data_IF_627218569783
#
_entry.id   IF_627218569783
#
_cell.length_a   1.000
_cell.length_b   1.000
_cell.length_c   1.000
_cell.angle_alpha   90.00
_cell.angle_beta   90.00
_cell.angle_gamma   90.00
#
_symmetry.space_group_name_H-M   'P 1'
#
loop_
_entity.id
_entity.type
_entity.pdbx_description
1 polymer ?
#
# COMPACT_ATOMS: atom_id res chain seq x y z
N UNK A 1 -18.87 9.30 8.56
CA UNK A 1 -17.59 9.58 7.93
C UNK A 1 -16.99 8.28 7.24
N UNK A 2 -16.71 7.23 8.37
CA UNK A 2 -16.10 6.07 7.22
C UNK A 2 -16.92 5.04 6.01
N UNK A 3 -18.28 5.74 6.36
CA UNK A 3 -19.22 5.53 5.13
C UNK A 3 -19.00 6.29 3.92
N UNK A 4 -18.62 7.67 3.90
CA UNK A 4 -18.52 8.35 2.94
C UNK A 4 -16.89 7.95 2.14
N UNK A 5 -16.07 7.32 2.63
CA UNK A 5 -14.75 6.87 2.42
C UNK A 5 -14.66 5.86 1.73
N UNK A 6 -15.71 4.62 2.36
CA UNK A 6 -16.22 3.77 1.89
C UNK A 6 -17.30 3.94 -0.32
N UNK A 7 -18.11 5.05 0.00
CA UNK A 7 -18.42 5.62 -1.31
C UNK A 7 -17.54 6.32 -2.05
N UNK A 8 -16.33 7.19 -1.95
CA UNK A 8 -15.36 7.76 -2.31
C UNK A 8 -14.91 6.78 -3.12
N UNK A 9 -14.24 5.73 -2.79
CA UNK A 9 -13.41 4.55 -3.25
C UNK A 9 -14.04 3.93 -4.14
N UNK A 10 -15.42 3.50 -4.37
CA UNK A 10 -16.39 3.18 -5.19
C UNK A 10 -16.36 3.67 -6.09
N UNK A 11 -16.68 5.47 -5.88
CA UNK A 11 -16.68 6.83 -7.27
C UNK A 11 -15.54 6.74 -7.72
N UNK A 12 -14.37 6.78 -7.46
CA UNK A 12 -12.75 6.84 -7.74
C UNK A 12 -12.08 5.80 -8.59
N UNK A 13 -13.09 4.44 -8.36
CA UNK A 13 -12.89 2.49 -8.27
C UNK A 13 -11.07 2.25 -7.88
N UNK A 14 -10.80 2.94 -6.80
CA UNK A 14 -9.75 2.67 -6.01
C UNK A 14 -9.93 1.08 -5.61
N UNK A 15 -8.93 0.56 -5.68
CA UNK A 15 -8.41 -0.94 -5.58
C UNK A 15 -8.69 -0.68 -4.13
N UNK A 16 -9.37 -1.30 -3.80
CA UNK A 16 -10.01 -1.68 -2.14
C UNK A 16 -10.14 -3.39 -1.94
N UNK A 17 -9.66 -4.33 -3.13
CA UNK A 17 -9.32 -5.44 -2.78
C UNK A 17 -8.14 -6.09 -2.02
N UNK A 18 -8.47 -6.57 -0.82
CA UNK A 18 -7.76 -7.28 0.35
C UNK A 18 -6.87 -8.23 -0.42
N UNK A 19 -5.32 -7.62 -0.35
CA UNK A 19 -4.16 -8.35 -0.62
C UNK A 19 -3.69 -7.78 -1.54
N UNK A 20 -4.40 -6.50 -2.66
CA UNK A 20 -3.46 -5.58 -3.63
C UNK A 20 -3.11 -4.59 -3.05
N UNK A 21 -2.29 -3.45 -3.13
CA UNK A 21 -1.85 -2.40 -3.21
C UNK A 21 -1.05 -1.64 -4.15
N UNK A 22 -1.68 -0.53 -4.14
CA UNK A 22 -0.61 -0.09 -5.57
C UNK A 22 1.08 0.28 -4.74
N UNK A 23 2.21 0.08 -5.72
CA UNK A 23 3.50 -0.12 -5.89
C UNK A 23 4.16 0.77 -6.72
N UNK A 24 4.96 1.75 -6.53
CA UNK A 24 6.14 2.37 -7.49
C UNK A 24 6.97 1.65 -7.65
N UNK A 25 7.29 0.54 -8.95
CA UNK A 25 8.25 -0.25 -9.18
C UNK A 25 8.90 0.44 -10.02
N UNK A 26 10.50 -0.15 -10.29
CA UNK A 26 11.17 0.96 -11.25
C UNK A 26 11.56 -0.36 -12.39
N UNK A 27 11.99 -1.45 -11.77
CA UNK A 27 12.72 -2.43 -13.08
C UNK A 27 11.60 -3.17 -13.29
N UNK A 28 11.71 -3.15 -14.54
CA UNK A 28 10.47 -4.33 -15.46
C UNK A 28 11.49 -5.67 -15.91
N UNK A 29 11.88 -6.49 -15.53
CA UNK A 29 12.49 -8.00 -16.03
C UNK A 29 11.88 -8.59 -16.73
N UNK A 30 12.64 -8.55 -18.07
CA UNK A 30 12.08 -8.69 -19.47
C UNK A 30 12.17 -10.10 -19.88
N UNK A 31 11.80 -11.30 -20.09
CA UNK A 31 11.47 -12.46 -20.68
C UNK A 31 11.20 -12.59 -21.80
N UNK A 32 11.74 -14.40 -22.45
CA UNK A 32 10.79 -14.42 -23.57
C UNK A 32 9.69 -15.38 -22.87
N UNK A 33 8.80 -16.35 -23.81
CA UNK A 33 7.56 -17.12 -23.09
C UNK A 33 8.55 -18.54 -22.71
N UNK A 34 9.91 -18.54 -23.38
CA UNK A 34 10.81 -19.91 -22.27
C UNK A 34 11.42 -19.53 -21.47
N UNK A 35 10.80 -18.73 -20.61
CA UNK A 35 11.97 -17.94 -19.50
C UNK A 35 13.13 -17.69 -19.79
N UNK A 36 13.87 -17.61 -21.04
CA UNK A 36 14.93 -16.29 -21.43
C UNK A 36 14.95 -15.22 -20.59
N UNK A 37 16.22 -14.59 -20.13
CA UNK A 37 15.93 -13.23 -20.14
C UNK A 37 16.65 -12.67 -21.29
N UNK A 38 15.88 -11.63 -21.71
CA UNK A 38 16.18 -10.82 -22.53
C UNK A 38 16.88 -9.38 -22.52
N UNK A 39 16.04 -8.86 -21.33
CA UNK A 39 16.88 -7.52 -21.01
C UNK A 39 16.06 -6.96 -19.61
N UNK A 40 16.43 -6.02 -19.27
CA UNK A 40 15.47 -4.84 -18.34
C UNK A 40 15.16 -3.35 -18.74
N UNK A 41 13.97 -2.88 -18.22
CA UNK A 41 13.74 -1.73 -19.03
C UNK A 41 13.19 -0.99 -17.24
N UNK A 42 14.01 0.34 -17.30
CA UNK A 42 14.01 1.16 -16.08
C UNK A 42 12.30 2.14 -16.81
N UNK A 43 11.80 2.19 -15.67
CA UNK A 43 10.32 2.53 -15.63
C UNK A 43 10.42 3.93 -15.09
N UNK A 44 11.48 4.92 -15.01
CA UNK A 44 11.47 5.88 -14.43
C UNK A 44 11.40 6.61 -16.01
N UNK A 45 11.55 6.67 -16.88
CA UNK A 45 11.98 6.95 -18.06
C UNK A 45 12.80 7.84 -18.65
N UNK A 46 13.76 7.87 -17.68
CA UNK A 46 14.78 8.75 -17.46
C UNK A 46 15.36 10.14 -16.33
N UNK A 47 14.01 10.11 -15.69
CA UNK A 47 13.32 11.44 -15.48
C UNK A 47 14.12 11.12 -14.10
N UNK A 48 15.10 12.07 -13.70
CA UNK A 48 15.73 12.24 -12.46
C UNK A 48 15.17 12.67 -10.92
N UNK A 49 13.44 13.01 -10.88
CA UNK A 49 12.97 12.99 -9.83
C UNK A 49 11.80 11.87 -9.89
N UNK A 50 11.43 10.72 -11.00
CA UNK A 50 10.98 9.73 -11.08
C UNK A 50 11.73 8.60 -9.89
N UNK A 51 10.72 7.83 -9.55
CA UNK A 51 11.10 7.04 -8.39
C UNK A 51 10.67 5.60 -9.28
N UNK A 52 10.21 5.51 -10.48
CA UNK A 52 9.19 4.09 -11.09
C UNK A 52 7.87 4.59 -11.39
N UNK A 53 7.37 3.73 -12.01
CA UNK A 53 5.77 3.50 -12.54
C UNK A 53 4.79 2.80 -11.48
N UNK A 54 3.93 3.72 -11.40
CA UNK A 54 2.93 3.39 -10.48
C UNK A 54 1.74 1.85 -11.13
N UNK A 55 2.01 0.92 -10.56
CA UNK A 55 1.05 -0.01 -10.27
C UNK A 55 -0.13 0.20 -9.62
N UNK A 56 -1.67 -0.18 -9.96
CA UNK A 56 -2.37 -0.24 -9.16
C UNK A 56 -3.10 -1.03 -8.49
N UNK A 57 -2.28 -2.52 -9.05
CA UNK A 57 -2.82 -3.21 -8.25
C UNK A 57 -1.72 -4.26 -7.83
N UNK A 58 -1.06 -4.30 -7.06
CA UNK A 58 0.12 -5.19 -6.95
C UNK A 58 -0.30 -5.98 -5.69
N UNK A 59 0.52 -7.69 -5.71
CA UNK A 59 0.20 -8.65 -4.53
C UNK A 59 0.88 -7.71 -3.56
N UNK A 60 0.01 -7.84 -2.53
CA UNK A 60 0.69 -7.18 -1.05
C UNK A 60 0.14 -8.21 0.21
N UNK A 61 1.21 -8.35 1.17
CA UNK A 61 1.04 -9.34 2.39
C UNK A 61 0.67 -8.15 3.28
N UNK A 62 -0.55 -8.35 4.37
CA UNK A 62 -0.54 -7.54 5.40
C UNK A 62 0.69 -8.00 5.90
N UNK A 63 1.44 -6.98 7.31
CA UNK A 63 2.05 -7.47 8.37
C UNK A 63 1.86 -8.88 9.41
N UNK A 64 0.31 -8.18 9.25
CA UNK A 64 -0.06 -9.77 10.24
C UNK A 64 -0.27 -11.27 9.15
N UNK A 65 -0.01 -11.31 7.68
CA UNK A 65 0.00 -12.66 7.27
C UNK A 65 1.48 -13.16 7.07
N UNK A 66 2.74 -11.89 6.85
CA UNK A 66 4.24 -11.97 7.13
C UNK A 66 4.41 -12.30 8.29
N UNK A 67 4.06 -12.36 9.45
CA UNK A 67 4.23 -12.79 10.46
C UNK A 67 3.56 -14.38 11.07
N UNK A 68 2.50 -14.22 10.14
CA UNK A 68 1.96 -15.81 10.91
C UNK A 68 2.46 -16.93 9.29
N UNK A 69 3.35 -16.58 8.63
CA UNK A 69 3.82 -16.66 7.40
C UNK A 69 4.91 -17.41 8.02
N UNK A 70 5.62 -16.26 9.06
CA UNK A 70 6.68 -16.25 9.14
C UNK A 70 8.10 -15.84 8.75
N UNK A 71 9.32 -15.92 9.62
CA UNK A 71 10.68 -14.97 9.64
C UNK A 71 10.79 -15.01 7.69
N UNK A 72 11.18 -14.21 6.87
CA UNK A 72 11.63 -14.59 5.80
C UNK A 72 10.89 -14.76 4.09
N UNK A 73 9.44 -14.42 4.93
CA UNK A 73 8.39 -14.01 4.05
C UNK A 73 8.16 -12.56 2.94
N UNK A 74 7.83 -13.53 1.74
CA UNK A 74 8.41 -12.00 0.65
C UNK A 74 6.61 -11.68 0.04
N UNK A 75 6.50 -10.62 -0.67
CA UNK A 75 5.52 -10.70 -1.66
C UNK A 75 5.93 -11.25 -3.01
N UNK A 76 4.67 -11.55 -3.22
CA UNK A 76 4.33 -11.94 -4.64
C UNK A 76 4.43 -10.93 -5.73
N UNK A 77 5.13 -11.54 -7.04
CA UNK A 77 4.76 -11.07 -8.18
C UNK A 77 6.04 -9.41 -8.62
N UNK A 78 6.00 -8.73 -7.19
CA UNK A 78 6.40 -7.49 -6.74
C UNK A 78 7.41 -7.38 -5.61
N UNK A 79 8.53 -7.48 -5.64
CA UNK A 79 9.19 -7.17 -4.62
C UNK A 79 10.97 -6.76 -4.96
N UNK A 80 11.73 -6.17 -3.52
CA UNK A 80 13.46 -5.54 -3.81
C UNK A 80 14.04 -6.28 -5.04
N UNK A 81 14.76 -5.76 -5.65
CA UNK A 81 15.78 -6.49 -6.44
C UNK A 81 16.41 -7.23 -5.16
N UNK A 82 16.84 -7.18 -4.40
CA UNK A 82 17.89 -7.87 -3.31
C UNK A 82 17.33 -9.22 -2.95
N UNK A 83 15.95 -9.46 -3.00
CA UNK A 83 15.11 -10.46 -2.83
C UNK A 83 14.68 -11.22 -3.91
N UNK A 84 14.36 -10.10 -5.37
CA UNK A 84 14.19 -11.07 -6.59
C UNK A 84 15.19 -11.54 -7.90
N UNK A 85 16.26 -10.80 -7.27
CA UNK A 85 17.77 -11.24 -8.39
C UNK A 85 18.88 -11.51 -7.42
N UNK A 86 18.52 -11.43 -6.09
CA UNK A 86 20.11 -11.43 -4.97
C UNK A 86 21.24 -10.78 -5.12
N UNK A 87 20.77 -9.10 -6.13
CA UNK A 87 21.46 -8.40 -5.67
C UNK A 87 21.33 -7.40 -4.73
N UNK A 88 23.29 -7.46 -4.05
CA UNK A 88 23.69 -6.92 -3.33
C UNK A 88 24.80 -5.99 -3.60
N UNK A 89 25.16 -4.94 -2.36
CA UNK A 89 26.12 -4.14 -2.75
C UNK A 89 27.67 -4.34 -2.85
N UNK A 90 28.00 -5.38 -2.27
CA UNK A 90 29.17 -6.44 -1.83
C UNK A 90 29.40 -7.23 -2.82
N UNK A 91 28.38 -7.69 -3.44
CA UNK A 91 28.05 -8.99 -4.13
C UNK A 91 28.05 -10.20 -3.48
N UNK A 92 28.48 -10.28 -1.71
CA UNK A 92 27.98 -11.42 -0.93
C UNK A 92 26.50 -11.39 -0.66
N UNK A 93 26.14 -12.81 -0.86
CA UNK A 93 24.85 -13.40 -0.06
C UNK A 93 24.74 -14.15 0.89
N UNK A 94 24.12 -13.97 2.00
CA UNK A 94 24.10 -14.34 3.25
C UNK A 94 23.00 -15.64 3.17
N UNK A 95 23.10 -16.41 4.43
CA UNK A 95 22.02 -17.43 4.27
C UNK A 95 20.75 -17.00 4.32
N UNK A 96 20.25 -16.14 5.20
CA UNK A 96 19.12 -15.12 5.59
C UNK A 96 18.47 -14.26 4.24
N UNK A 97 19.10 -14.08 3.28
CA UNK A 97 18.86 -13.47 1.48
C UNK A 97 18.66 -14.80 0.55
N UNK A 98 19.40 -15.72 1.02
CA UNK A 98 19.13 -16.54 0.10
C UNK A 98 17.92 -16.91 0.21
N UNK A 99 17.43 -17.08 1.79
CA UNK A 99 15.98 -17.69 2.11
C UNK A 99 15.15 -16.94 1.63
N UNK A 100 15.23 -15.52 1.60
CA UNK A 100 13.95 -14.83 1.17
C UNK A 100 13.81 -14.74 -0.22
N UNK A 101 14.94 -14.79 -1.20
CA UNK A 101 14.89 -15.27 -2.44
C UNK A 101 14.24 -16.43 -2.77
N UNK A 102 14.65 -17.55 -1.92
CA UNK A 102 14.04 -18.98 -2.29
C UNK A 102 12.78 -19.09 -2.21
N UNK A 103 12.13 -18.18 -1.12
CA UNK A 103 10.58 -18.05 -0.38
C UNK A 103 10.05 -17.29 -1.60
N UNK A 104 10.93 -16.17 -2.57
CA UNK A 104 10.14 -15.66 -3.17
C UNK A 104 9.74 -16.22 -4.54
N UNK A 105 10.82 -16.92 -4.91
CA UNK A 105 10.95 -17.88 -6.03
C UNK A 105 9.84 -18.75 -5.74
N UNK A 106 9.90 -19.43 -4.73
CA UNK A 106 8.55 -20.73 -4.50
C UNK A 106 7.74 -20.24 -4.84
N UNK A 107 6.95 -18.83 -4.50
CA UNK A 107 5.64 -18.43 -4.82
C UNK A 107 5.19 -18.38 -6.30
N UNK A 108 6.28 -17.88 -7.10
CA UNK A 108 6.18 -18.06 -8.64
C UNK A 108 5.89 -19.40 -9.33
N UNK A 109 6.72 -20.23 -8.41
CA UNK A 109 6.47 -21.47 -8.83
C UNK A 109 5.28 -22.53 -8.61
N UNK A 110 4.60 -21.98 -7.37
CA UNK A 110 3.33 -22.55 -6.99
C UNK A 110 2.52 -21.98 -7.94
N UNK A 111 2.59 -20.38 -7.62
CA UNK A 111 1.52 -19.83 -9.06
C UNK A 111 1.74 -20.30 -10.68
N UNK A 112 2.78 -21.13 -11.01
CA UNK A 112 2.54 -21.26 -12.01
C UNK A 112 1.93 -22.00 -12.53
N UNK A 113 0.65 -23.42 -11.90
CA UNK A 113 -0.67 -23.77 -12.59
C UNK A 113 -1.50 -22.64 -13.20
N UNK A 114 -1.51 -21.58 -12.42
CA UNK A 114 -2.56 -20.71 -13.32
C UNK A 114 -1.75 -19.83 -13.91
N UNK A 115 -0.28 -19.34 -13.72
CA UNK A 115 0.34 -18.55 -15.23
C UNK A 115 1.28 -19.44 -15.65
N UNK A 116 1.94 -20.26 -16.32
CA UNK A 116 3.03 -21.00 -16.62
C UNK A 116 3.59 -20.90 -17.03
N UNK A 117 4.07 -19.05 -17.06
CA UNK A 117 4.96 -18.36 -17.42
C UNK A 117 5.74 -17.83 -16.24
N UNK A 118 5.16 -18.10 -15.01
CA UNK A 118 6.14 -17.66 -13.94
C UNK A 118 6.93 -18.80 -13.54
N UNK A 119 6.69 -20.09 -14.05
CA UNK A 119 7.38 -21.51 -13.66
C UNK A 119 8.87 -21.11 -14.68
N UNK A 120 8.72 -20.72 -15.84
CA UNK A 120 9.91 -20.53 -16.72
C UNK A 120 10.84 -19.30 -16.16
N UNK A 121 9.96 -17.84 -15.35
CA UNK A 121 10.96 -17.17 -14.80
C UNK A 121 11.62 -17.91 -13.33
N UNK A 122 10.97 -18.21 -12.31
CA UNK A 122 11.15 -18.79 -11.40
C UNK A 122 12.35 -20.06 -11.86
N UNK A 123 12.46 -20.39 -13.16
CA UNK A 123 13.75 -21.66 -13.32
C UNK A 123 15.03 -20.81 -13.58
N UNK A 124 14.32 -19.50 -14.31
CA UNK A 124 15.22 -18.91 -14.86
C UNK A 124 16.21 -18.39 -13.48
N UNK A 125 15.38 -17.47 -12.53
CA UNK A 125 15.30 -17.27 -11.44
C UNK A 125 16.75 -18.20 -10.10
N UNK A 126 16.46 -19.62 -10.46
CA UNK A 126 17.07 -20.49 -9.64
C UNK A 126 18.28 -20.96 -10.35
N UNK A 127 18.56 -20.44 -11.81
CA UNK A 127 19.98 -20.91 -12.62
C UNK A 127 20.61 -19.45 -12.11
N UNK A 128 22.08 -20.50 -11.54
CA UNK A 128 23.08 -19.32 -10.81
C UNK A 128 23.53 -18.29 -12.15
N UNK A 129 23.92 -19.15 -13.50
CA UNK A 129 24.35 -18.22 -14.53
C UNK A 129 23.81 -17.40 -15.09
N UNK A 130 22.17 -17.54 -15.42
CA UNK A 130 21.11 -16.57 -15.55
C UNK A 130 20.87 -15.76 -14.91
N UNK A 131 20.73 -15.90 -13.64
CA UNK A 131 20.61 -14.84 -12.08
C UNK A 131 22.07 -13.87 -12.30
N UNK A 132 23.13 -14.31 -12.40
CA UNK A 132 24.43 -13.77 -12.61
C UNK A 132 24.18 -12.40 -14.08
N UNK A 133 24.14 -12.86 -15.19
CA UNK A 133 23.57 -12.07 -16.29
C UNK A 133 22.41 -11.14 -15.74
N UNK A 134 21.51 -11.31 -15.23
CA UNK A 134 20.36 -10.28 -14.88
C UNK A 134 21.01 -9.52 -13.95
N UNK A 135 22.31 -9.76 -13.02
CA UNK A 135 22.86 -8.84 -11.93
C UNK A 135 23.90 -8.42 -12.42
N UNK A 136 24.34 -8.23 -13.57
CA UNK A 136 25.13 -7.85 -14.44
C UNK A 136 24.42 -6.57 -15.34
N UNK A 137 23.61 -6.54 -15.68
CA UNK A 137 22.65 -5.92 -16.64
C UNK A 137 21.89 -4.84 -15.63
N UNK A 138 21.48 -5.61 -14.37
CA UNK A 138 21.36 -4.11 -13.41
C UNK A 138 22.17 -3.44 -12.64
N UNK A 139 23.22 -3.79 -12.22
CA UNK A 139 24.50 -3.20 -12.06
C UNK A 139 24.97 -1.94 -13.12
N UNK A 140 25.23 -2.65 -14.27
CA UNK A 140 25.25 -1.76 -15.40
C UNK A 140 24.14 -0.50 -15.39
N UNK A 141 23.34 -0.55 -15.79
CA UNK A 141 22.22 0.32 -15.15
C UNK A 141 22.11 1.13 -13.80
N UNK A 142 23.02 0.98 -13.07
CA UNK A 142 22.87 0.93 -11.64
C UNK A 142 21.86 1.17 -10.70
N UNK A 143 21.43 0.35 -10.84
CA UNK A 143 19.88 -0.23 -9.73
C UNK A 143 20.65 -0.56 -8.35
N UNK A 144 19.47 -0.30 -7.65
CA UNK A 144 19.91 -0.23 -6.14
C UNK A 144 19.10 -1.18 -5.77
N UNK A 145 19.83 -2.49 -4.26
CA UNK A 145 19.47 -3.68 -4.10
C UNK A 145 17.96 -3.13 -3.72
N UNK A 146 17.12 -2.12 -3.24
CA UNK A 146 15.59 -1.71 -2.34
C UNK A 146 15.15 -1.26 -3.19
N UNK A 147 15.42 -1.50 -4.58
CA UNK A 147 14.34 -0.93 -5.38
C UNK A 147 13.71 -2.08 -6.04
N UNK A 148 12.27 -1.74 -6.44
CA UNK A 148 10.79 -2.56 -6.56
C UNK A 148 11.15 -3.25 -7.93
N UNK A 149 11.06 -3.89 -8.13
CA UNK A 149 11.13 -4.80 -9.99
C UNK A 149 10.07 -5.79 -9.75
N UNK A 150 9.50 -5.82 -11.16
CA UNK A 150 8.39 -6.93 -11.42
C UNK A 150 9.20 -7.71 -13.06
N UNK A 151 8.12 -8.48 -13.41
CA UNK A 151 8.16 -9.20 -14.78
C UNK A 151 7.50 -9.06 -16.09
N UNK A 152 7.86 -8.97 -17.03
CA UNK A 152 7.52 -8.72 -18.14
C UNK A 152 7.64 -10.03 -19.31
N UNK A 153 6.66 -10.90 -20.34
CA UNK A 153 6.94 -11.45 -21.47
C UNK A 153 6.99 -10.33 -22.37
N UNK A 154 8.40 -10.85 -23.26
CA UNK A 154 8.44 -10.24 -24.57
C UNK A 154 7.79 -11.24 -25.49
N UNK A 155 7.47 -10.52 -26.39
CA UNK A 155 7.17 -11.67 -27.85
C UNK A 155 5.94 -12.55 -27.77
N UNK A 156 4.85 -12.11 -27.21
CA UNK A 156 3.83 -13.13 -27.13
C UNK A 156 2.90 -12.99 -28.18
N UNK A 157 2.65 -12.01 -28.66
CA UNK A 157 2.99 -11.46 -29.94
C UNK A 157 3.89 -10.97 -30.78
N UNK A 158 4.17 -10.39 -32.02
CA UNK A 158 5.43 -9.94 -32.41
C UNK A 158 5.22 -8.56 -32.14
N UNK A 159 6.09 -8.21 -31.34
CA UNK A 159 6.42 -6.63 -31.11
C UNK A 159 5.66 -6.06 -29.77
N UNK A 160 5.13 -7.29 -29.18
CA UNK A 160 4.20 -6.97 -27.84
C UNK A 160 4.92 -7.43 -26.46
N UNK A 161 4.89 -6.33 -25.22
CA UNK A 161 5.49 -6.89 -24.18
C UNK A 161 4.15 -7.12 -22.89
N UNK A 162 4.20 -8.31 -22.67
CA UNK A 162 3.08 -8.32 -21.56
C UNK A 162 3.46 -7.97 -19.89
N UNK A 163 3.31 -7.13 -19.12
CA UNK A 163 3.48 -6.87 -17.92
C UNK A 163 2.51 -7.77 -16.87
N UNK A 164 3.33 -8.86 -16.05
CA UNK A 164 2.46 -10.07 -15.62
C UNK A 164 1.44 -9.32 -14.35
N UNK A 165 2.10 -8.34 -13.80
CA UNK A 165 1.63 -7.51 -12.57
C UNK A 165 0.48 -6.94 -13.02
N UNK A 166 -0.13 -6.72 -14.49
CA UNK A 166 -1.37 -6.27 -15.10
C UNK A 166 -2.44 -7.35 -15.03
N UNK A 167 -1.70 -8.60 -15.80
CA UNK A 167 -2.93 -9.48 -15.42
C UNK A 167 -3.38 -10.17 -14.64
N UNK A 168 -4.84 -10.54 -14.89
CA UNK A 168 -5.93 -11.04 -13.83
C UNK A 168 -5.46 -12.77 -13.72
N UNK A 169 -4.76 -13.38 -14.42
CA UNK A 169 -4.80 -14.64 -14.39
C UNK A 169 -4.62 -15.34 -12.95
N UNK A 170 -3.67 -14.46 -12.54
CA UNK A 170 -2.73 -14.78 -10.72
C UNK A 170 -3.55 -14.46 -9.87
N UNK A 171 -4.71 -13.78 -9.78
CA UNK A 171 -5.52 -12.97 -8.57
C UNK A 171 -6.29 -14.09 -8.11
N UNK A 172 -6.43 -15.12 -8.72
CA UNK A 172 -7.75 -16.11 -8.09
C UNK A 172 -6.33 -17.39 -7.46
N UNK A 173 -5.19 -17.22 -7.95
CA UNK A 173 -4.32 -18.14 -7.16
C UNK A 173 -4.10 -17.35 -5.67
N UNK A 174 -3.82 -16.21 -5.40
CA UNK A 174 -3.08 -15.20 -4.79
C UNK A 174 -4.04 -15.17 -3.94
N UNK A 175 -5.33 -14.80 -4.15
CA UNK A 175 -6.54 -15.10 -3.05
C UNK A 175 -6.28 -16.35 -1.90
N UNK A 176 -6.30 -17.16 -3.14
CA UNK A 176 -6.53 -18.86 -2.40
C UNK A 176 -5.20 -18.71 -1.50
N UNK A 177 -4.23 -18.53 -1.50
CA UNK A 177 -2.54 -18.83 -1.07
C UNK A 177 -2.76 -17.70 0.51
N UNK A 178 -3.92 -16.56 0.49
CA UNK A 178 -3.96 -15.86 1.26
C UNK A 178 -4.65 -16.21 2.39
N UNK A 179 -5.55 -17.03 1.96
CA UNK A 179 -6.74 -18.00 2.86
C UNK A 179 -6.03 -18.62 3.44
N UNK A 180 -5.59 -19.73 2.91
CA UNK A 180 -4.37 -20.65 3.65
C UNK A 180 -3.31 -20.20 4.34
N UNK A 181 -2.86 -18.95 4.18
CA UNK A 181 -1.70 -18.53 5.57
C UNK A 181 -3.13 -17.98 6.60
N UNK A 182 -3.97 -17.12 6.33
CA UNK A 182 -5.06 -17.09 7.15
C UNK A 182 -5.54 -18.64 8.19
N UNK A 183 -5.42 -19.39 7.66
CA UNK A 183 -6.23 -20.59 7.83
C UNK A 183 -5.05 -21.09 8.87
N UNK A 184 -3.65 -21.53 8.12
CA UNK A 184 -2.47 -21.78 9.08
C UNK A 184 -2.62 -21.18 10.42
N UNK A 185 -2.52 -20.02 10.37
CA UNK A 185 -2.51 -19.03 11.35
C UNK A 185 -3.43 -19.21 12.29
N UNK A 186 -4.66 -19.72 12.04
CA UNK A 186 -5.79 -20.03 12.93
C UNK A 186 -5.46 -21.47 13.75
N UNK A 187 -5.40 -22.75 12.91
CA UNK A 187 -4.64 -23.57 13.22
C UNK A 187 -3.29 -23.74 14.27
N UNK A 188 -2.54 -22.54 14.44
CA UNK A 188 -1.35 -22.37 15.15
C UNK A 188 -1.65 -21.80 16.13
N UNK A 189 -2.48 -21.09 16.32
CA UNK A 189 -3.28 -20.10 17.54
C UNK A 189 -4.23 -21.17 18.92
N UNK A 190 -4.63 -22.03 18.08
CA UNK A 190 -5.20 -23.17 18.78
C UNK A 190 -4.46 -24.44 19.53
N UNK A 191 -2.61 -24.35 18.97
CA UNK A 191 -2.35 -25.00 20.11
C UNK A 191 -1.29 -24.37 21.09
N UNK A 192 -1.46 -23.24 21.29
CA UNK A 192 -0.46 -22.19 21.98
C UNK A 192 -1.06 -21.91 22.91
N UNK A 193 -0.42 -22.00 24.34
CA UNK A 193 -1.26 -22.18 25.60
C UNK A 193 -1.32 -20.40 25.99
N UNK A 194 -2.40 -19.64 25.05
CA UNK A 194 -2.99 -18.41 25.56
C UNK A 194 -4.07 -18.66 26.83
N UNK A 195 -4.17 -18.06 27.84
CA UNK A 195 -4.78 -17.53 28.70
C UNK A 195 -6.30 -18.20 28.28
N UNK A 196 -7.03 -18.88 28.39
CA UNK A 196 -8.25 -19.38 28.28
C UNK A 196 -9.52 -18.16 28.70
N UNK A 197 -9.96 -17.28 27.52
CA UNK A 197 -11.04 -16.36 27.56
C UNK A 197 -12.15 -17.39 26.96
N UNK A 198 -13.07 -17.75 27.23
CA UNK A 198 -14.40 -18.65 27.25
C UNK A 198 -14.94 -18.12 26.04
N UNK A 199 -14.77 -17.95 24.92
CA UNK A 199 -15.50 -17.78 23.76
C UNK A 199 -15.06 -19.06 22.49
N UNK A 200 -14.98 -20.40 22.34
CA UNK A 200 -14.42 -21.02 21.41
C UNK A 200 -15.34 -20.74 20.24
N UNK A 201 -14.60 -19.92 19.11
CA UNK A 201 -15.51 -19.83 17.94
C UNK A 201 -14.25 -18.53 17.50
N UNK A 202 -14.74 -19.07 15.73
CA UNK A 202 -13.82 -17.26 15.27
C UNK A 202 -15.13 -16.49 15.62
N UNK A 203 -14.95 -15.55 16.40
CA UNK A 203 -15.42 -14.37 16.90
C UNK A 203 -15.94 -13.42 15.77
N UNK A 204 -17.26 -13.89 15.65
CA UNK A 204 -17.88 -13.55 14.46
C UNK A 204 -18.52 -12.01 14.91
N UNK A 205 -18.99 -10.96 14.45
CA UNK A 205 -19.34 -9.91 14.76
C UNK A 205 -19.56 -9.03 13.81
N UNK A 206 -20.65 -8.37 13.81
CA UNK A 206 -21.40 -7.36 13.51
C UNK A 206 -20.53 -6.34 12.78
N UNK A 207 -20.10 -6.31 11.50
CA UNK A 207 -19.35 -5.01 10.99
C UNK A 207 -19.88 -3.79 11.12
N UNK A 208 -18.80 -2.92 11.61
CA UNK A 208 -19.50 -1.29 11.45
C UNK A 208 -19.83 -0.11 10.78
N UNK A 209 -19.17 -0.87 9.56
CA UNK A 209 -19.08 -0.90 8.36
C UNK A 209 -20.62 -1.20 7.53
N UNK A 210 -20.02 -2.21 6.85
CA UNK A 210 -21.26 -3.25 6.28
C UNK A 210 -22.29 -3.53 6.68
N UNK A 211 -22.57 -3.86 8.46
CA UNK A 211 -23.42 -4.78 8.57
C UNK A 211 -23.78 -5.91 8.61
N UNK A 212 -22.56 -6.33 7.86
CA UNK A 212 -22.69 -8.45 7.53
C UNK A 212 -21.85 -8.62 8.73
N UNK A 213 -22.26 -10.26 8.86
CA UNK A 213 -21.10 -11.08 10.27
C UNK A 213 -19.86 -10.95 9.14
N UNK A 214 -18.68 -10.92 9.79
CA UNK A 214 -17.76 -10.63 9.69
C UNK A 214 -16.56 -11.28 10.74
N UNK A 215 -15.17 -12.23 10.14
CA UNK A 215 -14.23 -12.21 11.69
C UNK A 215 -13.38 -10.98 11.36
N UNK A 216 -13.56 -10.01 13.02
CA UNK A 216 -13.25 -8.42 12.99
C UNK A 216 -11.02 -8.55 12.32
N UNK A 217 -11.25 -7.38 11.60
CA UNK A 217 -9.66 -7.59 11.14
C UNK A 217 -8.67 -7.32 12.82
N UNK A 218 -7.57 -7.96 13.19
CA UNK A 218 -7.20 -8.09 14.51
C UNK A 218 -6.46 -6.44 14.89
N UNK A 219 -6.35 -5.52 13.40
CA UNK A 219 -5.24 -4.48 13.33
C UNK A 219 -5.78 -3.89 12.27
N UNK A 220 -6.02 -2.76 12.00
CA UNK A 220 -6.60 -2.29 10.64
C UNK A 220 -5.23 -1.76 9.57
N UNK A 221 -5.58 -1.73 8.51
CA UNK A 221 -4.33 -0.78 7.63
C UNK A 221 -4.07 0.08 8.29
N UNK A 222 -2.70 0.55 7.50
CA UNK A 222 -1.67 1.90 7.85
C UNK A 222 -2.37 3.08 7.24
N UNK A 223 -2.78 4.17 7.55
CA UNK A 223 -2.42 5.66 6.97
C UNK A 223 -1.42 6.40 6.76
N UNK A 224 -0.91 6.49 5.89
CA UNK A 224 0.18 6.50 5.08
C UNK A 224 0.05 8.41 4.74
N UNK A 225 1.50 8.47 4.68
CA UNK A 225 1.55 10.30 4.18
C UNK A 225 1.19 11.11 5.23
N UNK A 226 1.32 11.02 6.83
CA UNK A 226 1.26 11.74 7.75
C UNK A 226 2.67 12.67 8.33
N UNK A 227 3.93 12.47 7.84
CA UNK A 227 5.06 12.28 8.54
C UNK A 227 5.53 13.96 8.95
N UNK A 228 4.97 14.24 7.66
CA UNK A 228 5.26 15.92 7.42
C UNK A 228 4.29 17.10 8.72
N UNK A 229 3.62 15.61 9.24
CA UNK A 229 2.11 16.69 11.04
C UNK A 229 2.72 15.52 11.52
N UNK A 230 4.00 15.30 12.40
CA UNK A 230 4.42 14.34 13.28
C UNK A 230 3.90 12.92 13.56
N UNK A 231 3.47 12.12 12.26
CA UNK A 231 3.08 11.09 12.38
C UNK A 231 4.26 10.05 11.97
N UNK A 232 4.08 8.46 11.62
CA UNK A 232 5.03 7.58 11.83
C UNK A 232 5.68 7.51 10.44
N UNK A 233 6.66 7.30 9.83
CA UNK A 233 7.12 7.29 8.39
C UNK A 233 6.81 5.93 7.70
N UNK A 234 6.38 5.14 8.59
CA UNK A 234 5.71 3.61 8.10
C UNK A 234 4.30 3.73 8.19
N UNK A 235 3.24 5.05 8.84
CA UNK A 235 2.15 5.07 8.97
C UNK A 235 1.81 5.14 10.09
N UNK A 236 0.42 5.01 10.35
CA UNK A 236 -0.37 5.51 11.78
C UNK A 236 -1.35 4.49 11.38
N UNK A 237 -1.87 4.05 13.04
CA UNK A 237 -3.13 3.17 12.96
C UNK A 237 -4.34 4.14 13.02
N UNK A 238 -5.38 4.18 12.47
CA UNK A 238 -6.81 5.10 12.39
C UNK A 238 -7.35 4.77 13.38
N UNK A 239 -7.71 3.02 14.37
CA UNK A 239 -8.14 2.33 15.13
C UNK A 239 -6.82 1.71 15.82
N UNK A 240 -6.36 2.03 17.24
CA UNK A 240 -5.93 1.44 18.18
C UNK A 240 -6.43 0.87 19.31
N UNK A 241 -6.29 -0.26 19.45
CA UNK A 241 -7.02 -0.76 21.28
C UNK A 241 -5.69 -1.74 21.61
N UNK A 242 -4.35 -1.37 21.83
CA UNK A 242 -3.39 -1.79 22.07
C UNK A 242 -3.26 -1.86 23.49
N UNK A 243 -3.52 -1.31 24.14
CA UNK A 243 -3.84 -1.07 25.96
C UNK A 243 -4.95 -1.65 26.19
N UNK A 244 -5.13 -1.82 27.80
CA UNK A 244 -6.74 -2.58 28.18
C UNK A 244 -7.13 -1.10 28.52
N UNK A 245 -6.84 -0.05 28.80
CA UNK A 245 -7.48 1.40 28.92
C UNK A 245 -8.42 1.27 27.46
N UNK A 246 -8.30 0.82 26.39
CA UNK A 246 -8.80 1.42 25.28
C UNK A 246 -9.85 0.61 24.99
N UNK A 247 -9.75 -0.86 25.76
CA UNK A 247 -10.94 -2.35 25.67
C UNK A 247 -11.54 -1.82 26.21
N UNK A 248 -12.92 -1.88 25.52
CA UNK A 248 -14.47 -2.08 26.21
C UNK A 248 -15.14 -3.42 25.67
N UNK A 249 -16.04 -3.98 26.61
CA UNK A 249 -16.96 -5.05 26.40
C UNK A 249 -16.37 -6.24 26.61
N UNK A 250 -14.96 -6.52 27.53
CA UNK A 250 -14.48 -7.91 27.27
C UNK A 250 -13.54 -7.80 25.72
N UNK A 251 -13.55 -7.36 24.79
CA UNK A 251 -13.00 -7.14 23.56
C UNK A 251 -11.87 -6.46 23.43
N UNK A 252 -11.13 -7.05 22.30
CA UNK A 252 -9.06 -6.57 22.58
C UNK A 252 -9.22 -6.60 21.27
N UNK A 253 -8.23 -5.38 20.97
CA UNK A 253 -7.90 -5.11 19.49
C UNK A 253 -8.58 -4.84 18.57
N UNK A 254 -8.79 -5.06 17.21
CA UNK A 254 -9.78 -4.82 16.54
C UNK A 254 -11.18 -5.18 16.32
N UNK A 255 -11.51 -6.12 17.48
CA UNK A 255 -13.33 -6.26 17.65
C UNK A 255 -13.56 -5.27 18.54
N UNK A 256 -12.93 -4.47 19.23
CA UNK A 256 -13.15 -3.28 19.72
C UNK A 256 -13.79 -2.34 18.73
N UNK A 257 -13.48 -2.57 17.06
CA UNK A 257 -13.97 -1.75 16.05
C UNK A 257 -13.74 -2.62 15.29
N UNK A 258 -15.23 -3.53 15.58
CA UNK A 258 -15.26 -4.86 14.10
C UNK A 258 -15.65 -4.07 13.17
N UNK A 259 -14.44 -4.62 12.30
CA UNK A 259 -14.86 -4.68 10.53
C UNK A 259 -14.16 -5.69 9.64
N UNK A 260 -14.82 -5.98 8.45
CA UNK A 260 -14.16 -7.21 7.64
C UNK A 260 -12.76 -6.10 7.11
N UNK A 261 -11.85 -7.21 6.37
CA UNK A 261 -10.54 -7.11 5.81
C UNK A 261 -10.70 -5.98 4.84
N UNK A 262 -11.80 -6.54 3.67
CA UNK A 262 -12.27 -5.56 2.52
C UNK A 262 -12.82 -4.19 3.25
N UNK A 263 -13.81 -4.03 4.18
CA UNK A 263 -13.87 -2.55 4.79
C UNK A 263 -12.88 -1.99 4.99
N UNK A 264 -11.92 -2.55 6.22
CA UNK A 264 -10.72 -1.92 6.72
C UNK A 264 -10.02 -1.54 4.95
N UNK A 265 -9.97 -2.47 3.96
CA UNK A 265 -9.17 -1.86 3.07
C UNK A 265 -9.81 -0.96 1.68
N UNK A 266 -11.17 -0.76 2.40
CA UNK A 266 -11.35 0.10 1.60
C UNK A 266 -11.03 1.72 1.57
N UNK A 267 -11.40 1.82 3.38
CA UNK A 267 -11.34 3.09 4.12
C UNK A 267 -9.87 3.63 4.09
N UNK A 268 -9.15 2.63 4.17
CA UNK A 268 -7.83 2.51 4.38
C UNK A 268 -7.07 3.13 2.89
N UNK A 269 -7.49 2.71 1.82
CA UNK A 269 -7.68 3.15 0.47
C UNK A 269 -8.00 4.73 0.16
N UNK A 270 -9.06 4.76 0.39
CA UNK A 270 -9.46 6.06 0.24
C UNK A 270 -8.35 7.22 1.05
N UNK A 271 -8.59 6.80 2.12
CA UNK A 271 -7.79 7.93 3.06
C UNK A 271 -6.55 8.01 2.64
N UNK A 272 -5.62 6.84 2.46
CA UNK A 272 -4.30 7.50 1.76
C UNK A 272 -4.45 7.60 0.15
N UNK A 273 -5.30 7.40 -0.59
CA UNK A 273 -5.41 8.10 -1.97
C UNK A 273 -5.81 9.68 -1.67
N UNK A 274 -6.88 10.35 -0.80
CA UNK A 274 -6.79 11.74 -0.28
C UNK A 274 -5.83 12.39 -0.11
N UNK A 275 -4.86 11.88 0.67
CA UNK A 275 -3.47 12.42 2.05
C UNK A 275 -2.72 12.30 0.54
N UNK A 276 -2.49 11.73 -0.41
CA UNK A 276 -1.21 11.65 -1.27
C UNK A 276 -1.76 12.74 -2.65
N UNK A 277 -3.19 12.95 -2.46
CA UNK A 277 -3.50 14.30 -3.76
C UNK A 277 -3.21 15.97 -3.38
N UNK A 278 -2.61 16.33 -3.77
CA UNK A 278 -2.13 17.34 -3.79
C UNK A 278 -2.58 18.24 -3.78
N UNK A 279 -3.79 18.61 -4.51
CA UNK A 279 -5.33 19.57 -4.85
C UNK A 279 -6.26 19.11 -3.65
N UNK A 280 -6.36 17.67 -3.17
CA UNK A 280 -6.91 17.70 -2.04
C UNK A 280 -6.35 17.38 -0.32
N UNK A 281 -5.16 17.70 -0.67
CA UNK A 281 -4.38 17.60 1.02
C UNK A 281 -3.79 18.98 1.18
N UNK A 282 -4.20 19.46 2.24
CA UNK A 282 -2.96 20.70 2.72
C UNK A 282 -2.93 20.63 4.15
N UNK A 283 -1.29 21.06 4.44
CA UNK A 283 -0.74 21.03 5.76
C UNK A 283 -1.56 22.81 6.25
N UNK A 284 -2.04 22.95 7.47
CA UNK A 284 -2.26 23.67 8.32
C UNK A 284 -1.85 23.76 9.68
N UNK A 285 -1.20 24.97 10.33
CA UNK A 285 -0.68 24.74 11.50
C UNK A 285 -0.02 23.38 12.04
N UNK A 286 0.55 22.32 11.66
CA UNK A 286 1.12 21.00 11.96
C UNK A 286 -0.26 20.06 11.72
N UNK A 287 -1.63 20.56 11.22
CA UNK A 287 -2.21 19.61 10.79
C UNK A 287 -2.57 19.52 9.39
N UNK A 288 -3.09 17.99 9.14
CA UNK A 288 -2.88 17.56 8.26
C UNK A 288 -4.81 17.46 7.64
N UNK A 289 -5.37 18.61 6.69
CA UNK A 289 -6.32 18.66 6.50
C UNK A 289 -6.46 18.23 5.05
N UNK A 290 -7.42 17.33 4.83
CA UNK A 290 -8.04 16.60 3.44
C UNK A 290 -9.74 16.57 3.23
N UNK A 291 -9.81 17.14 1.88
CA UNK A 291 -11.30 17.42 1.75
C UNK A 291 -12.06 16.51 0.28
N UNK A 292 -12.69 15.97 0.18
CA UNK A 292 -13.59 15.55 -1.02
C UNK A 292 -15.15 15.67 -0.94
N UNK A 293 -15.70 15.73 -2.02
CA UNK A 293 -17.03 15.83 -2.19
C UNK A 293 -17.58 14.28 -2.53
N UNK A 294 -18.99 14.47 -2.97
CA UNK A 294 -20.12 13.01 -3.19
C UNK A 294 -20.00 12.85 -4.42
N UNK A 295 -19.68 14.05 -5.08
CA UNK A 295 -19.48 14.18 -6.87
C UNK A 295 -18.18 14.53 -7.15
N UNK A 296 -17.83 14.04 -8.38
CA UNK A 296 -16.67 15.35 -8.95
C UNK A 296 -17.41 16.73 -8.94
N UNK A 297 -16.20 17.43 -8.65
CA UNK A 297 -16.31 18.87 -8.56
C UNK A 297 -15.31 19.48 -9.96
N UNK A 298 -15.75 20.27 -10.57
CA UNK A 298 -15.01 20.95 -11.73
C UNK A 298 -13.87 22.02 -10.87
N UNK A 299 -13.15 22.09 -10.58
CA UNK A 299 -11.84 22.93 -9.95
C UNK A 299 -11.75 24.43 -10.00
N UNK A 300 -13.27 24.88 -11.13
CA UNK A 300 -13.69 26.30 -11.27
C UNK A 300 -15.10 26.22 -10.30
N UNK A 301 -15.28 24.85 -9.69
CA UNK A 301 -16.60 25.28 -8.71
C UNK A 301 -16.19 24.51 -7.63
N UNK A 302 -14.85 24.48 -7.25
CA UNK A 302 -13.88 23.95 -6.06
C UNK A 302 -14.09 25.12 -4.97
N UNK A 303 -15.14 25.44 -4.37
CA UNK A 303 -15.27 26.37 -3.50
C UNK A 303 -14.48 26.37 -2.14
N UNK A 304 -13.67 24.64 -1.59
CA UNK A 304 -13.11 24.91 -0.91
C UNK A 304 -11.74 24.44 -1.40
N UNK A 305 -11.44 24.31 -2.20
CA UNK A 305 -10.06 24.74 -3.05
C UNK A 305 -9.57 26.45 -2.65
N UNK A 306 -11.08 27.39 -3.30
CA UNK A 306 -10.74 28.60 -3.21
C UNK A 306 -10.56 29.13 -2.02
N UNK A 307 -11.39 28.78 -0.60
CA UNK A 307 -11.10 29.30 0.72
C UNK A 307 -9.63 29.15 1.16
N UNK A 308 -9.07 27.78 0.93
CA UNK A 308 -8.22 27.30 1.63
C UNK A 308 -7.12 27.76 1.05
N UNK A 309 -6.86 27.72 -0.40
CA UNK A 309 -5.78 28.51 -0.79
C UNK A 309 -5.51 29.61 -0.46
N UNK A 310 -6.63 30.49 -0.23
CA UNK A 310 -6.30 32.13 0.16
C UNK A 310 -5.98 31.64 1.55
N UNK A 311 -5.53 30.87 2.44
CA UNK A 311 -4.66 30.83 3.21
C UNK A 311 -3.29 30.51 3.14
N UNK A 312 -2.07 31.28 4.00
CA UNK A 312 -0.87 30.88 3.26
C UNK A 312 -0.39 29.97 3.89
N UNK A 313 0.00 28.81 3.57
CA UNK A 313 -0.22 27.45 3.84
C UNK A 313 1.50 27.51 3.70
N UNK A 314 2.70 28.12 4.57
CA UNK A 314 4.15 28.00 4.00
C UNK A 314 4.63 27.40 3.46
N UNK A 315 5.17 27.37 2.39
CA UNK A 315 5.73 26.02 1.47
C UNK A 315 7.34 25.47 2.19
N UNK A 316 7.43 24.32 2.64
CA UNK A 316 8.31 23.81 3.02
C UNK A 316 9.67 23.78 2.40
N UNK A 317 10.04 24.59 1.50
CA UNK A 317 11.30 24.78 0.93
C UNK A 317 11.92 25.53 1.41
N UNK A 318 11.61 26.44 2.12
CA UNK A 318 12.41 27.22 2.55
C UNK A 318 12.45 27.46 3.98
N UNK A 319 13.90 27.47 5.11
CA UNK A 319 13.80 27.52 6.48
C UNK A 319 14.01 28.84 6.64
N UNK A 320 13.77 30.33 6.16
CA UNK A 320 13.80 31.10 6.44
C UNK A 320 12.11 31.62 7.21
N UNK A 321 12.68 31.56 8.39
CA UNK A 321 11.23 32.33 9.32
C UNK A 321 11.66 33.79 9.52
N UNK A 322 10.41 34.03 9.09
CA UNK A 322 10.44 35.93 9.01
C UNK A 322 9.85 35.85 10.96
N UNK A 323 10.75 36.83 11.10
CA UNK A 323 9.80 37.22 12.48
C UNK A 323 8.41 37.01 12.44
N UNK A 324 7.29 36.55 13.10
CA UNK A 324 6.13 36.72 12.96
C UNK A 324 5.56 38.17 13.82
N UNK A 325 5.05 39.44 13.00
CA UNK A 325 4.74 40.35 13.27
C UNK A 325 3.43 40.31 14.31
N UNK A 326 3.04 40.48 15.11
CA UNK A 326 1.59 40.39 15.31
C UNK A 326 0.46 40.57 14.56
N UNK A 327 -0.47 39.71 14.08
CA UNK A 327 -1.60 40.07 12.94
C UNK A 327 -2.16 40.94 13.62
N UNK A 328 -2.39 42.31 12.12
CA UNK A 328 -2.92 43.47 12.45
C UNK A 328 -4.85 43.04 12.99
N UNK A 329 -5.56 43.95 13.51
CA UNK A 329 -6.99 43.65 13.60
C UNK A 329 -7.84 43.81 12.13
N UNK A 330 -7.32 43.95 11.04
CA UNK A 330 -7.78 43.65 9.76
C UNK A 330 -7.44 42.61 9.52
N UNK A 331 -6.46 41.83 9.69
CA UNK A 331 -6.01 40.30 9.03
C UNK A 331 -6.79 39.33 9.82
N UNK A 332 -7.48 39.34 11.12
CA UNK A 332 -8.15 38.72 12.07
C UNK A 332 -9.69 38.78 11.51
N UNK A 333 -9.96 40.36 11.30
CA UNK A 333 -11.38 40.08 11.10
C UNK A 333 -11.83 39.48 9.66
N UNK A 334 -10.53 39.89 7.92
CA UNK A 334 -10.87 39.05 7.37
C UNK A 334 -10.86 37.20 7.71
N UNK A 335 -9.87 37.07 8.83
CA UNK A 335 -9.95 35.40 8.75
C UNK A 335 -11.41 34.91 10.04
N UNK A 336 -11.65 35.97 10.21
CA UNK A 336 -13.22 35.52 10.60
C UNK A 336 -14.06 35.75 9.78
N UNK A 337 -14.31 36.51 9.11
CA UNK A 337 -15.29 36.50 7.56
C UNK A 337 -15.51 35.67 6.86
N UNK A 338 -14.17 35.07 6.66
CA UNK A 338 -13.84 33.87 5.76
C UNK A 338 -14.38 32.73 6.85
N UNK A 339 -14.15 32.50 8.24
CA UNK A 339 -14.00 31.45 8.74
C UNK A 339 -16.02 31.11 9.10
N UNK A 340 -16.82 32.06 9.12
CA UNK A 340 -18.11 32.61 8.54
C UNK A 340 -18.46 32.01 7.43
N UNK A 341 -18.29 32.33 5.89
CA UNK A 341 -18.30 31.95 4.88
C UNK A 341 -18.39 30.18 4.80
N UNK A 342 -17.68 29.50 5.41
CA UNK A 342 -16.90 28.90 5.65
C UNK A 342 -18.43 27.69 6.34
N UNK A 343 -18.62 28.63 6.94
CA UNK A 343 -20.05 27.54 7.69
C UNK A 343 -21.68 27.87 7.49
N UNK A 344 -21.58 29.22 6.80
CA UNK A 344 -22.82 29.51 6.15
C UNK A 344 -22.74 28.21 4.44
N UNK A 345 -22.11 27.87 4.15
CA UNK A 345 -21.87 26.85 3.38
C UNK A 345 -21.90 25.84 3.60
N UNK A 346 -21.38 25.19 4.76
CA UNK A 346 -21.31 23.81 5.03
C UNK A 346 -22.86 23.95 5.60
N UNK A 347 -23.77 25.19 6.05
CA UNK A 347 -25.22 24.87 6.33
C UNK A 347 -25.98 24.97 4.84
N UNK A 348 -25.55 25.29 4.07
CA UNK A 348 -26.53 25.41 2.09
C UNK A 348 -26.55 23.95 1.79
N UNK A 349 -25.65 23.68 2.11
CA UNK A 349 -25.62 22.17 1.08
C UNK A 349 -25.88 20.48 1.68
#
# INVERSE_FOLDING_TARGET
>A
MLTELVELARHEKLTAEPGLKPKTVRWLLVFNPDGMFTGIQDLTGGEKKNNGRVFKACPDLTQQEMVAAGAGTRHFLVDQLDVVTLLTKDGEVDEKQAAKHNYFVGLLEQAADAVPQLGAIAAALRDPGRLATIRSKLIEEKAKPTELATFAIADVEPGSTVVLVEQDDWHAWWQSFRTQLAEQRAAKSTGGRRKKSTADGPLTMRCLLSGELVEPQPTHNKIEGLSDVGGLSMGDSFTSFDKDAFCSYGLSQGANAAMSEAMVKTYTSALNHLIRDRQRSYRLAGVKVIYWYSKAVQPEDDVTEKVISGWDFGDAENPAVPQAEEPTAMDQHEAENRAKQLLDAIRSS
#
